data_IF_695442130336
#
_entry.id   IF_695442130336
#
_cell.length_a   1.000
_cell.length_b   1.000
_cell.length_c   1.000
_cell.angle_alpha   90.00
_cell.angle_beta   90.00
_cell.angle_gamma   90.00
#
_symmetry.space_group_name_H-M   'P 1'
#
loop_
_entity.id
_entity.type
_entity.pdbx_description
1 polymer ?
#
# COMPACT_ATOMS: atom_id res chain seq x y z
N UNK A 1 27.40 16.72 -1.91
CA UNK A 1 26.38 16.78 -2.34
C UNK A 1 25.24 15.75 -2.62
N UNK A 2 24.07 15.89 -1.74
CA UNK A 2 23.16 13.91 -2.24
C UNK A 2 22.58 14.65 -4.05
N UNK A 3 22.76 14.38 -4.98
CA UNK A 3 22.21 14.48 -6.07
C UNK A 3 20.21 14.01 -5.78
N UNK A 4 19.54 14.81 -6.48
CA UNK A 4 18.15 14.92 -6.42
C UNK A 4 17.81 13.36 -6.35
N UNK A 5 16.77 13.31 -5.38
CA UNK A 5 16.28 11.65 -5.40
C UNK A 5 15.16 12.13 -6.60
N UNK A 6 15.44 10.80 -6.97
CA UNK A 6 14.53 10.61 -8.86
C UNK A 6 12.82 10.82 -8.33
N UNK A 7 12.36 11.31 -9.19
CA UNK A 7 11.03 11.37 -8.66
C UNK A 7 10.34 9.95 -8.60
N UNK A 8 10.52 9.51 -9.45
CA UNK A 8 9.50 8.26 -9.50
C UNK A 8 9.18 7.16 -8.11
N UNK A 9 10.81 7.44 -7.47
CA UNK A 9 11.02 6.19 -5.92
C UNK A 9 10.05 6.68 -5.28
N UNK A 10 10.02 8.11 -4.50
CA UNK A 10 8.68 8.49 -3.54
C UNK A 10 8.21 9.10 -3.79
N UNK A 11 7.04 8.94 -5.38
CA UNK A 11 6.07 9.63 -6.09
C UNK A 11 5.00 8.62 -6.35
N UNK A 12 4.11 8.30 -5.70
CA UNK A 12 3.24 7.51 -6.56
C UNK A 12 3.29 7.40 -7.77
N UNK A 13 3.02 6.21 -8.11
CA UNK A 13 2.66 5.81 -9.91
C UNK A 13 1.22 6.14 -10.37
N UNK A 14 1.02 6.93 -11.36
CA UNK A 14 -0.44 7.68 -11.52
C UNK A 14 -0.28 6.64 -13.81
N UNK A 15 -0.58 5.68 -13.34
CA UNK A 15 -0.92 5.49 -14.86
C UNK A 15 -2.04 6.01 -15.97
N UNK A 16 -3.18 7.10 -15.05
CA UNK A 16 -4.36 7.45 -15.56
C UNK A 16 -3.72 8.85 -15.77
N UNK A 17 -3.02 9.30 -15.88
CA UNK A 17 -2.26 11.11 -15.66
C UNK A 17 -1.59 11.72 -17.54
N UNK A 18 -1.03 10.26 -18.25
CA UNK A 18 -0.46 10.67 -19.12
C UNK A 18 -1.29 9.98 -20.34
N UNK A 19 -1.95 10.62 -20.63
CA UNK A 19 -2.33 10.76 -22.12
C UNK A 19 -2.00 11.98 -22.95
N UNK A 20 -0.90 12.18 -23.36
CA UNK A 20 0.11 13.26 -23.99
C UNK A 20 0.04 12.74 -25.52
N UNK A 21 -0.11 13.82 -25.96
CA UNK A 21 -0.25 13.04 -27.76
C UNK A 21 1.42 12.51 -28.23
N UNK A 22 0.89 10.97 -28.91
CA UNK A 22 1.82 10.41 -29.70
C UNK A 22 3.25 10.94 -29.96
N UNK A 23 3.80 10.49 -29.58
CA UNK A 23 5.58 10.91 -30.74
C UNK A 23 5.21 10.18 -32.28
N UNK A 24 5.30 10.29 -33.27
CA UNK A 24 5.21 9.69 -34.61
C UNK A 24 6.25 8.74 -34.79
N UNK A 25 6.62 7.70 -34.55
CA UNK A 25 7.36 6.84 -34.79
C UNK A 25 8.62 6.56 -36.16
N UNK A 26 9.60 7.05 -35.81
CA UNK A 26 11.17 7.08 -36.56
C UNK A 26 10.93 5.77 -37.59
N UNK A 27 11.64 5.18 -38.43
CA UNK A 27 11.81 4.04 -39.32
C UNK A 27 12.91 3.16 -38.40
N UNK A 28 12.79 2.09 -38.88
CA UNK A 28 13.31 0.80 -37.76
C UNK A 28 14.42 0.71 -38.58
N UNK A 29 15.75 0.51 -37.88
CA UNK A 29 16.61 -0.10 -38.39
C UNK A 29 16.92 -1.66 -38.09
N UNK A 30 16.92 -2.58 -39.44
CA UNK A 30 17.12 -4.16 -39.30
C UNK A 30 18.43 -4.10 -39.23
N UNK A 31 18.78 -4.22 -37.96
CA UNK A 31 19.69 -5.30 -37.01
C UNK A 31 20.01 -6.72 -36.80
N UNK A 32 20.54 -7.07 -36.90
CA UNK A 32 20.82 -8.92 -36.54
C UNK A 32 20.16 -9.51 -35.82
N UNK A 33 19.23 -10.16 -36.31
CA UNK A 33 18.09 -10.93 -35.14
C UNK A 33 18.49 -11.66 -33.67
N UNK A 34 17.77 -11.90 -32.70
CA UNK A 34 18.78 -12.09 -31.69
C UNK A 34 18.75 -13.76 -31.81
N UNK A 35 20.13 -14.58 -31.44
CA UNK A 35 19.83 -16.14 -31.24
C UNK A 35 18.20 -16.04 -30.06
N UNK A 36 17.58 -17.00 -30.50
CA UNK A 36 16.86 -17.59 -29.66
C UNK A 36 17.47 -17.85 -27.64
N UNK A 37 17.17 -16.71 -26.99
CA UNK A 37 16.82 -17.29 -25.96
C UNK A 37 15.95 -18.06 -25.25
N UNK A 38 16.28 -19.15 -24.77
CA UNK A 38 14.91 -20.01 -24.43
C UNK A 38 14.11 -18.79 -23.41
N UNK A 39 12.77 -18.51 -24.05
CA UNK A 39 12.08 -17.79 -23.03
C UNK A 39 11.91 -17.77 -21.99
N UNK A 40 12.09 -16.57 -21.22
CA UNK A 40 12.04 -16.76 -19.80
C UNK A 40 10.74 -16.92 -19.16
N UNK A 41 10.22 -17.72 -18.29
CA UNK A 41 8.91 -18.08 -17.88
C UNK A 41 8.68 -17.13 -16.89
N UNK A 42 7.48 -16.90 -16.57
CA UNK A 42 6.99 -15.69 -15.69
C UNK A 42 7.14 -16.34 -14.18
N UNK A 43 6.84 -15.69 -13.28
CA UNK A 43 6.86 -16.67 -11.79
C UNK A 43 5.33 -16.20 -11.61
N UNK A 44 4.81 -17.16 -11.75
CA UNK A 44 3.33 -17.34 -11.70
C UNK A 44 2.65 -18.61 -11.34
N UNK A 45 1.81 -18.99 -10.76
CA UNK A 45 1.25 -20.50 -10.04
C UNK A 45 0.68 -20.91 -11.84
N UNK A 46 0.63 -22.33 -11.90
CA UNK A 46 0.14 -23.36 -12.99
C UNK A 46 -1.33 -22.73 -13.19
N UNK A 47 -1.65 -22.65 -12.36
CA UNK A 47 -3.57 -22.47 -12.26
C UNK A 47 -3.63 -21.18 -12.80
N UNK A 48 -2.86 -20.18 -13.53
CA UNK A 48 -3.47 -18.99 -13.93
C UNK A 48 -2.45 -18.84 -15.33
N UNK A 49 -3.47 -18.07 -16.15
CA UNK A 49 -2.59 -17.44 -17.20
C UNK A 49 -1.81 -16.51 -16.87
N UNK A 50 -0.71 -16.56 -17.65
CA UNK A 50 0.95 -15.60 -17.47
C UNK A 50 1.96 -15.59 -18.41
N UNK A 51 2.03 -14.26 -18.86
CA UNK A 51 3.11 -14.12 -19.92
C UNK A 51 4.22 -13.24 -19.11
N UNK A 52 5.39 -13.35 -19.64
CA UNK A 52 6.64 -12.66 -18.93
C UNK A 52 6.38 -11.40 -20.21
N UNK A 53 6.02 -10.37 -20.31
CA UNK A 53 6.50 -8.67 -20.96
C UNK A 53 7.27 -7.87 -20.46
N UNK A 54 8.67 -8.15 -20.02
CA UNK A 54 9.63 -7.08 -19.14
C UNK A 54 9.29 -5.77 -19.18
N UNK A 55 9.71 -4.93 -18.28
CA UNK A 55 10.12 -4.04 -18.39
C UNK A 55 10.97 -3.63 -18.47
N UNK A 56 11.53 -2.34 -19.57
CA UNK A 56 12.64 -2.23 -20.12
C UNK A 56 13.55 -1.30 -19.01
N UNK A 57 15.20 -2.10 -19.18
CA UNK A 57 16.01 -1.64 -17.99
C UNK A 57 17.26 -0.96 -18.95
N UNK A 58 17.25 0.53 -18.89
CA UNK A 58 18.14 1.25 -19.95
C UNK A 58 18.96 2.57 -19.13
N UNK A 59 19.80 3.02 -19.57
CA UNK A 59 20.03 3.93 -19.87
C UNK A 59 19.46 5.08 -20.57
N UNK A 60 19.07 6.61 -20.09
CA UNK A 60 18.33 7.67 -21.09
C UNK A 60 19.34 8.68 -19.93
N UNK A 61 18.85 9.87 -20.52
CA UNK A 61 19.44 11.15 -20.30
C UNK A 61 17.77 12.05 -19.97
N UNK A 62 18.03 12.56 -19.00
CA UNK A 62 16.91 13.49 -18.12
C UNK A 62 16.30 14.10 -18.90
N UNK A 63 15.73 15.16 -18.72
CA UNK A 63 14.94 16.75 -18.95
C UNK A 63 15.92 17.72 -18.55
N UNK A 64 16.96 17.47 -17.81
CA UNK A 64 18.02 18.43 -17.26
C UNK A 64 19.50 17.74 -17.51
N UNK A 65 19.62 17.19 -18.49
CA UNK A 65 20.26 16.29 -19.78
C UNK A 65 21.67 15.27 -18.92
N UNK A 66 21.04 14.97 -17.47
CA UNK A 66 21.62 14.26 -16.63
C UNK A 66 21.65 12.51 -17.02
N UNK A 67 22.50 11.87 -17.25
CA UNK A 67 22.37 10.08 -16.68
C UNK A 67 21.87 9.55 -15.94
N UNK A 68 20.76 8.79 -16.45
CA UNK A 68 19.62 7.99 -15.63
C UNK A 68 19.40 7.07 -16.10
N UNK A 69 18.63 5.90 -15.47
CA UNK A 69 18.17 4.81 -15.79
C UNK A 69 16.83 4.19 -15.57
N UNK A 70 16.60 3.16 -15.96
CA UNK A 70 15.23 2.58 -15.68
C UNK A 70 13.75 2.86 -15.26
N UNK A 71 12.96 2.38 -14.63
CA UNK A 71 11.82 2.25 -13.98
C UNK A 71 11.77 1.26 -12.89
N UNK A 72 12.85 0.58 -12.41
CA UNK A 72 13.50 -0.19 -11.72
C UNK A 72 14.61 -0.47 -10.99
N UNK A 73 14.68 -0.94 -10.08
CA UNK A 73 15.96 -1.31 -9.72
C UNK A 73 16.41 -2.93 -9.49
N UNK A 74 17.36 -3.39 -9.93
CA UNK A 74 18.34 -4.64 -9.75
C UNK A 74 18.45 -4.82 -8.60
N UNK A 75 17.90 -5.96 -8.13
CA UNK A 75 18.21 -6.08 -6.78
C UNK A 75 18.55 -8.15 -6.63
N UNK A 76 18.58 -8.80 -5.74
CA UNK A 76 18.60 -9.94 -5.47
C UNK A 76 17.54 -10.46 -4.14
N UNK A 77 16.82 -10.13 -4.01
CA UNK A 77 15.78 -10.33 -2.83
C UNK A 77 14.93 -11.75 -3.06
N UNK A 78 14.95 -12.82 -2.22
CA UNK A 78 14.72 -11.96 -0.81
C UNK A 78 16.70 -12.07 -0.21
N UNK A 79 17.68 -12.38 -0.82
CA UNK A 79 19.04 -12.30 -0.12
C UNK A 79 19.59 -11.00 0.36
N UNK A 80 19.48 -10.16 -0.30
CA UNK A 80 19.48 -8.87 -0.18
C UNK A 80 18.71 -7.91 0.72
N UNK A 81 17.23 -7.93 0.68
CA UNK A 81 16.36 -7.46 1.42
C UNK A 81 15.02 -8.28 1.72
N UNK A 82 14.47 -8.37 2.43
CA UNK A 82 13.32 -9.65 2.73
C UNK A 82 12.12 -8.90 1.87
N UNK A 83 10.79 -9.58 1.38
CA UNK A 83 10.33 -9.31 0.31
C UNK A 83 9.08 -9.30 1.64
N UNK A 84 8.37 -8.14 2.22
CA UNK A 84 7.79 -8.57 3.21
C UNK A 84 6.47 -7.58 2.96
N UNK A 85 5.71 -7.39 1.55
CA UNK A 85 4.59 -6.56 1.50
C UNK A 85 3.74 -7.43 -0.10
N UNK A 86 2.94 -7.05 -0.70
CA UNK A 86 2.27 -7.27 -1.34
C UNK A 86 1.31 -5.99 -1.86
N UNK A 87 1.85 -5.47 -2.66
CA UNK A 87 0.72 -3.99 -2.96
C UNK A 87 -0.24 -4.06 -4.26
N UNK A 88 -1.94 -4.10 -3.43
CA UNK A 88 -2.35 -4.18 -4.63
C UNK A 88 -2.91 -2.89 -4.91
N UNK A 89 -3.17 -3.01 -6.20
CA UNK A 89 -2.77 -1.48 -7.24
C UNK A 89 -4.30 -1.67 -8.02
N UNK A 90 -5.15 -0.43 -8.60
CA UNK A 90 -5.95 -0.70 -9.67
C UNK A 90 -5.19 0.85 -10.61
N UNK A 91 -5.23 0.53 -12.37
CA UNK A 91 -4.69 1.06 -13.09
C UNK A 91 -5.28 2.13 -13.25
N UNK A 92 -6.22 2.60 -12.96
CA UNK A 92 -6.80 3.95 -13.03
C UNK A 92 -7.04 3.70 -14.84
N UNK A 93 -6.82 2.79 -15.43
CA UNK A 93 -6.74 2.49 -17.15
C UNK A 93 -6.81 1.17 -17.54
N UNK A 94 -7.09 1.48 -18.62
CA UNK A 94 -7.31 -0.16 -19.67
C UNK A 94 -5.90 -0.76 -19.88
N UNK A 95 -6.44 -2.25 -20.26
CA UNK A 95 -5.31 -2.74 -20.85
C UNK A 95 -4.37 -2.30 -21.39
N UNK A 96 -4.49 -2.13 -22.59
CA UNK A 96 -3.59 -1.64 -23.68
C UNK A 96 -2.44 -0.06 -22.80
N UNK A 97 -3.05 0.14 -22.96
CA UNK A 97 -2.82 1.86 -21.70
C UNK A 97 -1.78 1.41 -20.58
N UNK A 98 -2.02 0.81 -20.15
CA UNK A 98 -1.26 0.23 -18.94
C UNK A 98 -0.31 -0.42 -19.50
N UNK A 99 0.09 -1.30 -20.50
CA UNK A 99 0.91 -1.88 -21.24
C UNK A 99 2.11 -1.20 -21.51
N UNK A 100 1.64 -0.26 -22.27
CA UNK A 100 2.31 1.24 -23.22
C UNK A 100 2.96 2.02 -21.72
N UNK A 101 2.31 1.90 -20.54
CA UNK A 101 2.95 2.62 -19.50
C UNK A 101 4.46 2.17 -18.93
N UNK A 102 4.02 0.60 -18.52
CA UNK A 102 5.29 0.45 -18.29
C UNK A 102 6.22 -0.18 -18.80
N UNK A 103 6.13 -0.03 -20.22
CA UNK A 103 6.94 -0.21 -21.30
C UNK A 103 7.85 1.08 -21.63
N UNK A 104 7.45 2.28 -20.84
CA UNK A 104 8.43 3.48 -21.10
C UNK A 104 9.70 3.27 -19.91
N UNK A 105 10.89 3.39 -20.18
CA UNK A 105 11.58 3.19 -19.09
C UNK A 105 11.97 4.29 -18.40
N UNK A 106 11.18 5.56 -18.62
CA UNK A 106 11.47 6.29 -18.11
C UNK A 106 10.54 7.10 -16.64
N UNK A 107 9.83 6.39 -16.36
CA UNK A 107 8.67 6.61 -15.74
C UNK A 107 8.19 5.39 -14.39
N UNK A 108 7.54 4.87 -14.24
CA UNK A 108 6.86 3.52 -12.94
C UNK A 108 7.12 2.09 -13.78
N UNK A 109 7.39 1.06 -12.64
CA UNK A 109 6.47 -0.12 -13.35
C UNK A 109 5.94 -0.59 -12.09
N UNK A 110 5.80 -2.13 -12.20
CA UNK A 110 4.82 -2.69 -11.22
C UNK A 110 5.60 -3.89 -11.34
N UNK A 111 5.53 -5.12 -10.61
CA UNK A 111 5.74 -6.82 -10.85
C UNK A 111 4.72 -7.03 -12.11
N UNK A 112 3.63 -7.17 -11.51
CA UNK A 112 2.31 -8.09 -12.53
C UNK A 112 1.26 -6.78 -12.71
N UNK A 113 1.02 -7.24 -14.02
CA UNK A 113 -0.68 -6.64 -14.08
C UNK A 113 -1.95 -7.80 -14.73
N UNK A 114 -2.65 -7.19 -14.16
CA UNK A 114 -3.78 -8.64 -14.02
C UNK A 114 -5.07 -8.07 -14.90
N UNK A 115 -5.44 -8.66 -15.87
CA UNK A 115 -6.63 -8.14 -16.71
C UNK A 115 -7.87 -8.42 -16.07
N UNK A 116 -9.08 -7.10 -16.58
CA UNK A 116 -10.58 -7.60 -15.82
C UNK A 116 -10.95 -8.38 -16.42
N UNK A 117 -10.83 -8.58 -17.68
CA UNK A 117 -11.49 -9.63 -18.23
C UNK A 117 -11.50 -10.91 -18.14
N UNK A 118 -10.59 -11.29 -18.27
CA UNK A 118 -10.55 -12.84 -18.15
C UNK A 118 -9.82 -13.80 -16.92
N UNK A 119 -8.37 -12.32 -16.26
CA UNK A 119 -7.80 -12.78 -15.24
C UNK A 119 -6.73 -12.75 -15.52
N UNK A 120 -5.71 -13.06 -16.97
CA UNK A 120 -4.74 -12.91 -17.47
C UNK A 120 -4.07 -12.05 -16.57
N UNK A 121 -2.28 -12.73 -16.66
CA UNK A 121 -1.66 -11.49 -15.92
C UNK A 121 -0.48 -11.35 -17.12
N UNK A 122 0.27 -10.68 -16.97
CA UNK A 122 1.29 -10.12 -17.19
C UNK A 122 2.71 -10.01 -16.46
N UNK A 123 3.79 -10.50 -16.19
CA UNK A 123 4.82 -9.81 -15.30
C UNK A 123 5.40 -9.13 -15.85
N UNK A 124 6.15 -8.30 -15.37
CA UNK A 124 6.95 -7.10 -16.06
C UNK A 124 8.38 -6.97 -15.50
N UNK A 125 8.25 -7.23 -13.80
CA UNK A 125 9.79 -6.99 -13.20
C UNK A 125 9.36 -8.39 -12.19
N UNK A 126 10.69 -8.76 -12.38
CA UNK A 126 11.24 -9.96 -11.05
C UNK A 126 10.50 -9.78 -9.72
N UNK A 127 10.22 -10.60 -9.47
CA UNK A 127 10.03 -10.38 -7.83
C UNK A 127 11.49 -10.09 -6.84
N UNK A 128 12.54 -10.41 -7.56
CA UNK A 128 13.93 -10.17 -6.80
C UNK A 128 14.29 -8.73 -7.01
N UNK A 129 13.70 -8.20 -8.00
CA UNK A 129 14.10 -6.68 -8.64
C UNK A 129 13.00 -6.09 -7.66
N UNK A 130 13.50 -4.79 -7.48
CA UNK A 130 12.78 -3.22 -7.16
C UNK A 130 11.65 -2.62 -8.15
N UNK A 131 10.63 -3.16 -7.90
CA UNK A 131 9.35 -1.81 -9.12
C UNK A 131 9.23 -0.19 -8.36
N UNK A 132 9.03 0.25 -8.93
CA UNK A 132 8.47 1.55 -8.17
C UNK A 132 7.08 1.77 -8.91
N UNK A 133 6.55 1.61 -7.48
CA UNK A 133 4.88 1.72 -7.30
C UNK A 133 3.66 2.17 -6.41
N UNK A 134 4.76 2.32 -5.21
CA UNK A 134 4.02 2.57 -4.00
C UNK A 134 4.25 4.07 -3.74
N UNK A 135 5.65 4.55 -4.01
CA UNK A 135 5.39 6.33 -3.81
C UNK A 135 6.42 6.39 -2.53
N UNK A 136 6.76 5.03 -2.18
CA UNK A 136 7.41 4.95 -0.97
C UNK A 136 8.68 3.87 -1.33
N UNK A 137 10.12 4.37 -1.37
CA UNK A 137 10.93 3.57 -1.63
C UNK A 137 11.20 2.46 -0.63
N UNK A 138 10.68 2.78 0.40
CA UNK A 138 10.94 1.43 1.36
C UNK A 138 10.60 0.22 1.28
N UNK A 139 9.36 1.24 0.81
CA UNK A 139 8.14 0.11 0.15
C UNK A 139 8.27 -1.35 -0.82
N UNK A 140 8.97 -0.01 -1.69
CA UNK A 140 9.30 -0.59 -3.28
C UNK A 140 10.49 -1.70 -2.93
N UNK A 141 11.16 -1.37 -2.06
CA UNK A 141 12.24 -2.25 -2.08
C UNK A 141 12.22 -3.26 -0.99
N UNK A 142 10.88 -3.76 -0.62
CA UNK A 142 10.34 -4.62 0.00
C UNK A 142 9.05 -5.15 -0.14
N UNK A 143 8.29 -4.52 -1.71
CA UNK A 143 7.20 -5.81 -1.90
C UNK A 143 7.12 -6.03 -3.35
N UNK A 144 5.97 -6.40 -3.50
CA UNK A 144 6.00 -6.62 -4.97
C UNK A 144 4.28 -6.10 -5.81
N UNK A 145 4.75 -5.52 -6.41
CA UNK A 145 3.08 -4.44 -7.04
C UNK A 145 2.18 -5.10 -8.13
N UNK A 146 1.07 -5.25 -7.51
CA UNK A 146 0.46 -5.84 -8.43
C UNK A 146 -1.18 -4.60 -8.96
N UNK A 147 -0.84 -4.62 -10.55
CA UNK A 147 -1.78 -3.74 -10.98
C UNK A 147 -2.82 -4.11 -11.43
N UNK A 148 -4.12 -4.05 -11.02
CA UNK A 148 -5.53 -4.54 -11.64
C UNK A 148 -5.99 -3.83 -12.35
N UNK A 149 -6.21 -3.96 -13.24
CA UNK A 149 -6.84 -3.05 -14.65
C UNK A 149 -8.39 -2.53 -14.62
N UNK A 150 -8.56 -1.39 -14.32
CA UNK A 150 -9.72 -0.56 -13.89
C UNK A 150 -9.87 0.83 -13.57
N UNK A 151 -10.91 1.07 -13.59
CA UNK A 151 -11.39 2.12 -12.90
C UNK A 151 -12.04 2.41 -11.03
N UNK A 152 -12.03 2.59 -10.15
CA UNK A 152 -11.91 2.40 -8.83
C UNK A 152 -13.24 2.67 -8.63
N UNK A 153 -13.88 3.48 -9.37
CA UNK A 153 -15.49 4.46 -9.37
C UNK A 153 -16.61 3.73 -9.80
N UNK A 154 -16.11 2.56 -10.61
CA UNK A 154 -16.90 1.58 -11.18
C UNK A 154 -16.32 0.35 -11.18
N UNK A 155 -16.80 -0.51 -9.96
CA UNK A 155 -16.66 -1.49 -9.52
C UNK A 155 -16.57 -2.89 -10.04
N UNK A 156 -18.38 -2.47 -10.56
CA UNK A 156 -18.93 -3.54 -11.07
C UNK A 156 -18.47 -3.95 -12.99
N UNK A 157 -18.14 -2.97 -13.43
CA UNK A 157 -17.41 -2.77 -14.54
C UNK A 157 -15.94 -3.81 -14.90
N UNK A 158 -15.06 -3.66 -13.86
CA UNK A 158 -14.35 -3.47 -14.13
C UNK A 158 -13.26 -4.70 -12.74
N UNK A 159 -14.04 -4.85 -11.84
CA UNK A 159 -13.32 -5.60 -10.69
C UNK A 159 -14.16 -6.99 -10.88
N UNK A 160 -13.56 -7.81 -11.89
CA UNK A 160 -14.36 -9.14 -11.91
C UNK A 160 -14.00 -10.48 -11.15
N UNK A 161 -14.54 -11.01 -11.20
CA UNK A 161 -14.83 -12.17 -10.31
C UNK A 161 -13.25 -12.55 -10.83
N UNK A 162 -13.09 -13.33 -12.41
CA UNK A 162 -11.78 -13.41 -12.79
C UNK A 162 -10.54 -12.86 -12.32
N UNK A 163 -10.81 -11.68 -12.17
CA UNK A 163 -9.64 -10.98 -11.80
C UNK A 163 -9.44 -11.07 -10.64
N UNK A 164 -10.13 -11.08 -9.20
CA UNK A 164 -10.30 -11.46 -8.36
C UNK A 164 -9.98 -12.95 -7.91
N UNK A 165 -10.29 -14.24 -8.79
CA UNK A 165 -9.53 -15.32 -8.39
C UNK A 165 -8.13 -15.30 -9.07
N UNK A 166 -7.81 -14.76 -10.18
CA UNK A 166 -6.26 -15.12 -10.49
C UNK A 166 -5.57 -14.21 -9.85
N UNK A 167 -5.83 -13.21 -9.30
CA UNK A 167 -4.99 -12.30 -8.22
C UNK A 167 -4.96 -13.07 -7.04
N UNK A 168 -5.67 -13.71 -6.29
CA UNK A 168 -5.62 -14.23 -5.29
C UNK A 168 -4.83 -15.59 -5.47
N UNK A 169 -4.80 -16.39 -6.40
CA UNK A 169 -3.80 -17.40 -6.65
C UNK A 169 -2.11 -16.65 -7.18
N UNK A 170 -2.20 -15.64 -7.52
CA UNK A 170 -1.02 -15.29 -7.76
C UNK A 170 -0.33 -15.17 -6.04
N UNK A 171 -1.39 -14.33 -5.28
CA UNK A 171 -1.10 -13.90 -3.99
C UNK A 171 -0.46 -15.03 -3.22
N UNK A 172 -1.41 -15.83 -3.13
CA UNK A 172 -1.49 -17.30 -2.42
C UNK A 172 0.39 -17.75 -2.89
N UNK A 173 0.77 -17.76 -4.15
CA UNK A 173 1.64 -18.01 -4.77
C UNK A 173 3.29 -17.57 -4.16
N UNK A 174 2.78 -16.18 -4.20
CA UNK A 174 4.06 -15.26 -3.95
C UNK A 174 4.23 -15.46 -2.58
N UNK A 175 3.03 -15.29 -1.64
CA UNK A 175 3.05 -15.45 -0.24
C UNK A 175 3.98 -16.99 0.46
N UNK A 176 3.42 -17.82 -0.45
CA UNK A 176 4.44 -19.36 -0.01
C UNK A 176 5.52 -19.27 -0.23
N UNK A 177 6.13 -18.45 -1.86
CA UNK A 177 7.37 -18.52 -1.91
C UNK A 177 8.36 -17.29 -0.98
N UNK A 178 8.04 -16.42 -1.00
CA UNK A 178 8.53 -15.65 0.04
C UNK A 178 7.91 -15.12 1.44
N UNK A 179 7.44 -16.28 2.21
CA UNK A 179 7.09 -16.41 3.53
C UNK A 179 6.49 -14.52 3.90
N UNK A 180 5.74 -14.25 2.90
CA UNK A 180 5.09 -13.51 3.64
C UNK A 180 2.81 -13.67 4.01
N UNK A 181 3.13 -13.10 5.49
CA UNK A 181 2.23 -13.44 5.95
C UNK A 181 0.07 -12.98 5.30
N UNK A 182 -0.68 -13.71 5.33
CA UNK A 182 -1.61 -13.26 4.16
C UNK A 182 -2.69 -12.74 5.71
N UNK A 183 -1.77 -11.10 5.83
CA UNK A 183 -3.03 -10.40 6.42
C UNK A 183 -2.70 -9.04 5.88
N UNK A 184 -3.77 -8.15 6.44
CA UNK A 184 -3.88 -6.55 5.74
C UNK A 184 -2.38 -5.70 6.10
N UNK A 185 -1.52 -6.14 7.25
CA UNK A 185 -0.48 -5.77 7.71
C UNK A 185 0.75 -5.55 6.05
N UNK A 186 0.77 -7.05 5.67
CA UNK A 186 1.57 -7.21 4.59
C UNK A 186 0.77 -7.26 3.17
N UNK A 187 -0.12 -7.58 3.27
CA UNK A 187 -1.42 -7.40 1.64
C UNK A 187 -1.86 -5.89 2.05
N UNK A 188 -1.28 -4.99 1.38
CA UNK A 188 -1.83 -3.73 1.52
C UNK A 188 -2.53 -3.25 0.18
N UNK A 189 -3.40 -2.41 0.07
CA UNK A 189 -3.47 -1.25 -0.79
C UNK A 189 -2.78 -0.53 -1.28
N UNK A 190 -2.57 0.33 -1.81
CA UNK A 190 -2.12 1.38 -2.19
C UNK A 190 -2.55 2.49 -1.64
N UNK A 191 -3.33 2.63 -1.39
CA UNK A 191 -4.52 3.25 -0.60
C UNK A 191 -3.72 3.40 1.07
N UNK A 192 -3.02 2.35 1.44
CA UNK A 192 -2.31 2.07 2.73
C UNK A 192 -1.37 2.31 3.12
N UNK A 193 -0.15 2.51 2.31
CA UNK A 193 0.54 3.06 2.26
C UNK A 193 1.46 4.46 2.71
N UNK A 194 2.19 4.02 3.85
CA UNK A 194 2.17 5.79 4.21
C UNK A 194 2.99 6.43 3.23
N UNK A 195 2.55 7.57 3.30
CA UNK A 195 3.74 8.80 2.88
C UNK A 195 4.86 9.19 3.53
N UNK A 196 6.30 9.25 2.75
CA UNK A 196 7.65 9.06 3.55
C UNK A 196 7.37 10.04 4.21
N UNK A 197 7.40 11.55 3.78
CA UNK A 197 7.07 12.36 5.01
C UNK A 197 5.94 13.17 4.58
N UNK A 198 6.16 14.41 5.80
CA UNK A 198 4.41 15.24 5.84
C UNK A 198 3.97 16.12 4.45
N UNK A 199 5.01 16.21 3.31
CA UNK A 199 5.02 17.02 1.98
C UNK A 199 4.25 15.66 1.14
N UNK A 200 4.68 14.81 1.35
CA UNK A 200 4.34 13.30 0.38
C UNK A 200 2.59 12.99 0.65
N UNK A 201 2.42 13.35 1.56
CA UNK A 201 0.79 12.54 1.96
C UNK A 201 -0.36 12.81 1.41
N UNK A 202 -0.51 14.16 0.66
CA UNK A 202 -1.79 14.77 0.38
C UNK A 202 -1.31 14.24 -1.65
N UNK A 203 -0.37 13.89 -1.86
CA UNK A 203 0.13 13.30 -3.20
C UNK A 203 0.09 11.83 -3.22
N UNK A 204 -0.11 10.74 -2.16
CA UNK A 204 -0.52 8.99 -1.79
C UNK A 204 -1.91 9.01 -2.78
N UNK A 205 -1.51 8.12 -3.40
CA UNK A 205 -2.49 7.52 -4.20
C UNK A 205 -3.71 6.63 -3.18
N UNK A 206 -4.77 6.41 -4.09
CA UNK A 206 -5.92 5.97 -3.22
C UNK A 206 -6.44 4.71 -3.58
N UNK A 207 -6.01 3.97 -4.66
CA UNK A 207 -6.53 2.77 -5.40
C UNK A 207 -5.92 1.84 -4.12
N UNK A 208 -6.44 0.38 -3.97
CA UNK A 208 -7.49 -0.02 -5.56
C UNK A 208 -9.13 0.89 -4.87
N UNK A 209 -9.42 1.69 -4.24
CA UNK A 209 -10.66 2.19 -3.60
C UNK A 209 -11.72 1.61 -2.54
N UNK A 210 -12.55 2.40 -2.03
CA UNK A 210 -14.13 1.52 -1.25
C UNK A 210 -14.82 0.47 -1.76
N UNK A 211 -14.16 0.10 -2.92
CA UNK A 211 -15.18 -0.43 -3.92
C UNK A 211 -14.56 -1.90 -3.47
N UNK A 212 -13.25 -2.14 -3.48
CA UNK A 212 -12.49 -3.33 -3.81
C UNK A 212 -12.58 -4.70 -2.58
N UNK A 213 -13.38 -5.33 -2.89
CA UNK A 213 -13.70 -6.43 -2.16
C UNK A 213 -13.04 -7.38 -1.26
N UNK A 214 -11.75 -6.67 -0.13
CA UNK A 214 -11.10 -7.41 0.75
C UNK A 214 -11.85 -8.66 1.32
N UNK A 215 -12.83 -8.68 1.65
CA UNK A 215 -13.32 -9.59 2.27
C UNK A 215 -13.57 -11.22 1.20
N UNK A 216 -14.21 -11.06 0.31
CA UNK A 216 -14.19 -12.05 -0.95
C UNK A 216 -12.84 -12.12 -1.16
N UNK A 217 -11.66 -11.18 -1.30
CA UNK A 217 -10.33 -11.14 -1.69
C UNK A 217 -9.88 -12.64 -0.74
N UNK A 218 -10.13 -12.29 0.56
CA UNK A 218 -9.06 -12.72 1.40
C UNK A 218 -10.07 -14.41 1.85
N UNK A 219 -10.92 -14.53 1.81
CA UNK A 219 -11.85 -16.05 1.42
C UNK A 219 -11.36 -16.69 0.27
N UNK A 220 -10.95 -15.87 -0.94
CA UNK A 220 -10.36 -16.99 -1.56
C UNK A 220 -8.82 -17.06 -1.81
N UNK A 221 -8.00 -15.92 -0.60
CA UNK A 221 -6.65 -16.43 -0.35
C UNK A 221 -6.99 -17.52 0.99
N UNK A 222 -7.65 -17.73 1.14
CA UNK A 222 -7.89 -18.96 2.43
C UNK A 222 -7.64 -18.54 3.20
N UNK A 223 -7.65 -17.23 3.80
CA UNK A 223 -7.85 -16.74 5.33
C UNK A 223 -8.94 -15.42 5.34
N UNK A 224 -10.28 -16.18 5.37
CA UNK A 224 -11.32 -15.14 5.60
C UNK A 224 -10.94 -14.51 7.15
N UNK A 225 -11.83 -13.04 7.11
CA UNK A 225 -12.00 -12.70 8.71
C UNK A 225 -13.05 -13.06 9.21
N UNK A 226 -12.92 -13.34 10.38
CA UNK A 226 -13.69 -14.21 11.10
C UNK A 226 -13.42 -13.65 12.44
N UNK A 227 -14.38 -13.70 12.99
CA UNK A 227 -14.75 -13.56 15.10
C UNK A 227 -13.69 -14.58 15.83
N UNK A 228 -12.17 -13.76 16.06
CA UNK A 228 -11.12 -14.46 17.10
C UNK A 228 -11.49 -13.93 18.91
N UNK A 229 -12.12 -13.37 19.04
CA UNK A 229 -12.16 -13.66 20.39
C UNK A 229 -13.86 -12.90 20.92
N UNK A 230 -13.72 -12.94 22.36
CA UNK A 230 -14.92 -12.49 23.30
C UNK A 230 -15.26 -11.19 22.70
N UNK A 231 -16.52 -10.87 22.80
CA UNK A 231 -17.32 -9.75 22.76
C UNK A 231 -16.34 -8.41 23.39
N UNK A 232 -15.73 -8.85 24.54
CA UNK A 232 -14.98 -7.41 25.43
C UNK A 232 -13.75 -7.40 24.84
N UNK A 233 -13.03 -7.72 23.38
CA UNK A 233 -12.21 -7.68 23.34
C UNK A 233 -11.99 -6.39 23.33
N UNK A 234 -10.41 -6.10 23.28
CA UNK A 234 -10.23 -4.73 23.15
C UNK A 234 -9.65 -4.52 21.74
N UNK A 235 -9.40 -5.50 20.81
CA UNK A 235 -8.94 -5.56 19.34
C UNK A 235 -9.86 -5.95 18.95
N UNK A 236 -10.57 -5.42 17.62
CA UNK A 236 -11.35 -5.81 16.44
C UNK A 236 -11.49 -5.40 15.30
N UNK A 237 -11.24 -6.20 13.88
CA UNK A 237 -11.49 -6.39 12.91
C UNK A 237 -12.34 -5.76 11.65
N UNK A 238 -12.33 -4.69 11.30
CA UNK A 238 -13.22 -4.31 10.49
C UNK A 238 -13.64 -4.95 9.62
N UNK A 239 -15.30 -5.39 9.56
CA UNK A 239 -15.67 -6.20 8.57
C UNK A 239 -17.22 -6.26 8.04
N UNK A 240 -17.65 -5.06 7.80
CA UNK A 240 -18.85 -5.03 7.34
C UNK A 240 -19.16 -6.26 6.19
N UNK A 241 -20.68 -6.34 6.25
CA UNK A 241 -21.19 -6.96 4.92
C UNK A 241 -21.49 -6.54 3.79
N UNK A 242 -20.01 -6.68 2.90
CA UNK A 242 -19.87 -5.61 1.94
C UNK A 242 -20.91 -5.40 0.77
N UNK A 243 -21.93 -6.54 0.74
CA UNK A 243 -23.47 -6.07 -0.19
C UNK A 243 -24.51 -4.97 0.68
N UNK A 244 -24.22 -5.08 1.91
CA UNK A 244 -25.39 -4.61 2.57
C UNK A 244 -24.72 -3.13 3.20
N UNK A 245 -23.77 -2.93 3.20
CA UNK A 245 -22.87 -1.89 3.79
C UNK A 245 -22.74 -0.74 2.45
N UNK A 246 -23.58 0.14 2.58
CA UNK A 246 -23.40 0.95 1.33
C UNK A 246 -23.36 2.36 1.83
N UNK A 247 -21.69 2.70 2.10
CA UNK A 247 -21.84 4.12 2.71
C UNK A 247 -21.71 5.24 1.41
N UNK A 248 -22.51 6.09 1.54
CA UNK A 248 -22.23 7.28 0.34
C UNK A 248 -21.11 8.00 0.28
N UNK A 249 -20.86 8.11 -0.80
CA UNK A 249 -19.77 8.69 -1.41
C UNK A 249 -20.07 9.52 -2.02
N UNK A 250 -18.97 10.48 -2.86
CA UNK A 250 -19.05 11.58 -3.59
C UNK A 250 -18.14 11.62 -4.35
N UNK A 251 -18.01 12.55 -5.10
CA UNK A 251 -16.31 12.90 -6.68
C UNK A 251 -16.67 10.99 -7.25
N UNK A 252 -17.25 10.50 -7.37
CA UNK A 252 -16.76 9.66 -8.56
C UNK A 252 -16.65 9.96 -9.46
N UNK A 253 -17.35 11.21 -10.70
CA UNK A 253 -17.39 12.06 -10.97
C UNK A 253 -17.55 13.70 -11.61
N UNK A 254 -17.25 14.16 -12.30
CA UNK A 254 -17.26 15.47 -12.46
C UNK A 254 -18.76 16.43 -12.22
N UNK A 255 -19.81 15.41 -12.07
CA UNK A 255 -21.02 16.17 -12.27
C UNK A 255 -22.03 16.61 -10.89
N UNK A 256 -21.05 16.64 -9.64
CA UNK A 256 -21.46 16.63 -8.33
C UNK A 256 -22.91 15.98 -7.64
N UNK A 257 -22.78 14.95 -8.35
CA UNK A 257 -24.12 13.93 -7.74
C UNK A 257 -22.74 13.03 -6.95
N UNK A 258 -24.54 12.68 -5.71
CA UNK A 258 -23.70 11.41 -5.16
C UNK A 258 -23.26 10.01 -6.13
N UNK A 259 -22.15 9.55 -5.88
CA UNK A 259 -21.57 8.15 -5.67
C UNK A 259 -22.89 7.12 -6.10
N UNK A 260 -22.83 6.10 -7.13
CA UNK A 260 -23.62 5.48 -7.58
C UNK A 260 -24.15 4.50 -6.50
N UNK A 261 -24.96 4.29 -5.65
CA UNK A 261 -25.43 3.04 -4.77
C UNK A 261 -23.88 1.75 -5.07
N UNK A 262 -23.27 1.70 -4.09
CA UNK A 262 -22.23 0.17 -4.28
C UNK A 262 -22.39 -0.39 -2.92
N UNK A 263 -21.93 -1.55 -2.35
CA UNK A 263 -21.69 -2.32 -1.57
C UNK A 263 -19.83 -1.63 -1.42
N UNK A 264 -19.31 -1.87 -0.05
CA UNK A 264 -18.06 -0.98 -0.08
C UNK A 264 -17.80 -1.85 1.51
N UNK A 265 -16.22 -2.22 1.96
CA UNK A 265 -15.87 -2.96 2.71
C UNK A 265 -15.11 -1.68 3.75
N UNK A 266 -15.69 -0.87 3.60
CA UNK A 266 -15.13 0.44 4.57
C UNK A 266 -16.16 1.16 5.14
N UNK A 267 -15.90 1.49 6.67
CA UNK A 267 -16.47 1.94 7.19
C UNK A 267 -16.21 3.49 7.36
N UNK A 268 -16.97 4.52 7.90
CA UNK A 268 -16.64 6.07 7.58
C UNK A 268 -16.71 6.32 9.20
N UNK A 269 -15.73 6.99 9.57
CA UNK A 269 -15.16 7.41 10.78
C UNK A 269 -15.27 9.09 11.52
N UNK A 270 -16.17 9.04 12.77
CA UNK A 270 -16.69 10.61 12.74
C UNK A 270 -16.39 11.01 14.33
N UNK A 271 -16.38 12.07 15.32
CA UNK A 271 -15.72 12.52 16.12
C UNK A 271 -16.59 12.12 17.21
N UNK A 272 -17.97 11.96 17.18
CA UNK A 272 -18.75 11.35 18.10
C UNK A 272 -19.78 10.43 17.45
N UNK A 273 -20.40 9.57 18.70
CA UNK A 273 -20.79 8.53 18.78
C UNK A 273 -21.71 8.42 18.30
N UNK A 274 -22.56 9.36 16.79
CA UNK A 274 -24.00 9.82 16.39
C UNK A 274 -23.38 10.46 15.00
N UNK A 275 -24.21 9.56 13.79
CA UNK A 275 -23.96 10.13 12.37
C UNK A 275 -24.08 11.43 11.73
N UNK A 276 -24.44 11.99 12.96
CA UNK A 276 -24.68 13.39 12.66
C UNK A 276 -23.38 14.34 13.40
N UNK A 277 -22.72 14.24 13.97
CA UNK A 277 -20.62 13.71 14.30
C UNK A 277 -20.25 14.68 12.80
N UNK A 278 -19.40 15.37 13.15
CA UNK A 278 -18.56 15.56 12.29
C UNK A 278 -17.32 14.36 12.07
N UNK A 279 -16.98 14.41 10.19
CA UNK A 279 -15.71 13.10 10.32
C UNK A 279 -14.18 13.75 11.01
N UNK A 280 -13.71 12.69 11.16
CA UNK A 280 -12.62 12.66 11.93
C UNK A 280 -11.30 13.44 11.12
N UNK A 281 -10.58 13.83 11.31
CA UNK A 281 -9.61 14.98 10.37
C UNK A 281 -8.42 13.54 10.70
N UNK A 282 -7.54 13.95 9.35
CA UNK A 282 -6.58 13.75 8.77
C UNK A 282 -5.28 14.91 8.62
N UNK A 283 -4.74 15.30 9.63
CA UNK A 283 -3.68 16.82 9.58
C UNK A 283 -2.73 16.79 8.20
N UNK A 284 -2.46 15.46 7.91
CA UNK A 284 -1.12 15.26 6.88
C UNK A 284 -2.22 15.03 5.67
N UNK A 285 -3.07 14.43 5.03
CA UNK A 285 -4.23 14.58 4.39
C UNK A 285 -4.57 15.55 3.66
N UNK A 286 -5.08 16.76 4.68
CA UNK A 286 -5.70 18.35 4.93
C UNK A 286 -4.85 19.04 5.66
N UNK A 287 -3.45 19.27 4.95
CA UNK A 287 -2.67 20.27 6.21
C UNK A 287 -2.95 21.54 5.99
N UNK A 288 -3.67 22.26 5.49
CA UNK A 288 -4.78 23.41 5.71
C UNK A 288 -5.25 23.54 6.67
N UNK A 289 -5.54 22.26 7.41
CA UNK A 289 -6.92 21.71 8.34
C UNK A 289 -8.43 21.42 7.95
N UNK A 290 -8.74 21.04 8.59
CA UNK A 290 -10.28 21.07 8.07
C UNK A 290 -10.74 19.34 8.48
N UNK A 291 -12.22 19.05 8.26
CA UNK A 291 -12.89 17.33 8.21
C UNK A 291 -12.19 16.82 7.08
N UNK A 292 -11.87 15.52 7.09
CA UNK A 292 -12.00 14.91 6.16
C UNK A 292 -13.83 14.83 5.59
N UNK A 293 -13.71 14.41 3.92
CA UNK A 293 -15.26 14.61 3.16
C UNK A 293 -15.38 13.29 2.82
N UNK A 294 -16.25 13.12 2.16
CA UNK A 294 -17.01 11.93 1.99
C UNK A 294 -16.70 11.69 0.29
N UNK A 295 -15.86 11.79 0.01
CA UNK A 295 -14.96 12.17 -1.16
C UNK A 295 -14.37 10.66 -1.39
N UNK A 296 -14.39 9.57 -2.49
CA UNK A 296 -14.18 8.52 -3.05
C UNK A 296 -12.82 8.36 -2.40
N UNK A 297 -12.18 8.77 -2.66
CA UNK A 297 -10.56 9.35 -2.92
C UNK A 297 -10.41 9.85 -1.43
N UNK A 298 -10.83 10.45 -0.69
CA UNK A 298 -10.43 11.20 0.54
C UNK A 298 -10.39 9.80 1.99
N UNK A 299 -9.48 9.39 1.76
CA UNK A 299 -8.88 8.37 2.96
C UNK A 299 -9.13 8.89 4.60
N UNK A 300 -9.13 10.21 4.98
CA UNK A 300 -9.03 10.88 6.21
C UNK A 300 -9.55 9.96 7.06
N UNK A 301 -10.94 9.54 7.08
CA UNK A 301 -11.67 9.16 7.82
C UNK A 301 -12.33 8.10 7.69
N UNK A 302 -11.83 7.19 7.02
CA UNK A 302 -12.00 5.50 6.81
C UNK A 302 -11.08 4.45 7.24
N UNK A 303 -11.91 3.28 7.77
CA UNK A 303 -11.12 2.39 7.99
C UNK A 303 -11.43 0.99 6.70
N UNK A 304 -10.84 0.14 6.53
CA UNK A 304 -10.97 -0.46 5.25
C UNK A 304 -11.30 -2.50 6.18
N UNK A 305 -11.89 -3.10 5.43
CA UNK A 305 -12.22 -4.88 6.15
C UNK A 305 -10.58 -5.24 6.00
N UNK A 306 -10.65 -5.94 7.02
CA UNK A 306 -9.23 -6.54 7.68
C UNK A 306 -8.25 -5.64 7.83
N UNK A 307 -8.45 -4.34 8.96
CA UNK A 307 -7.70 -3.54 9.51
C UNK A 307 -8.05 -3.89 10.91
N UNK A 308 -6.94 -4.02 11.13
CA UNK A 308 -7.30 -3.97 12.78
C UNK A 308 -6.89 -2.64 13.88
N UNK A 309 -7.61 -2.21 14.72
CA UNK A 309 -8.00 -1.32 15.59
C UNK A 309 -7.97 -1.93 17.20
N UNK A 310 -7.44 -0.99 18.02
CA UNK A 310 -7.62 -1.15 19.36
C UNK A 310 -8.92 -0.28 19.95
N UNK A 311 -9.63 -0.82 20.32
CA UNK A 311 -10.90 -0.47 21.21
C UNK A 311 -10.90 0.85 22.18
N UNK A 312 -11.32 2.24 21.87
CA UNK A 312 -10.96 3.22 22.21
C UNK A 312 -12.74 3.64 23.47
N UNK A 313 -13.59 3.14 22.92
CA UNK A 313 -14.66 3.59 23.52
C UNK A 313 -15.92 2.65 22.97
N UNK A 314 -16.79 2.64 23.93
CA UNK A 314 -18.43 2.30 22.99
C UNK A 314 -19.47 2.64 23.80
N UNK A 315 -20.53 2.92 22.69
CA UNK A 315 -22.03 3.98 23.38
C UNK A 315 -22.91 3.39 22.36
N UNK A 316 -23.92 2.54 22.70
CA UNK A 316 -24.92 2.00 21.81
C UNK A 316 -24.11 0.98 20.76
N UNK A 317 -25.02 1.73 19.92
CA UNK A 317 -24.37 1.20 18.39
C UNK A 317 -23.38 1.68 17.74
N UNK A 318 -22.35 2.43 18.33
CA UNK A 318 -21.20 3.29 18.28
C UNK A 318 -20.11 2.64 18.81
N UNK A 319 -18.79 2.41 18.03
CA UNK A 319 -17.74 1.77 18.08
C UNK A 319 -16.54 2.90 18.11
N UNK A 320 -15.43 2.91 19.16
CA UNK A 320 -14.54 4.07 19.22
C UNK A 320 -13.37 3.13 18.89
N UNK A 321 -12.49 3.81 17.98
CA UNK A 321 -11.24 3.62 17.54
C UNK A 321 -9.90 3.96 18.09
N UNK A 322 -8.78 3.93 18.42
CA UNK A 322 -7.51 5.04 18.50
C UNK A 322 -7.46 4.73 16.61
N UNK A 323 -7.06 6.00 16.41
CA UNK A 323 -6.84 6.45 14.64
C UNK A 323 -6.28 8.00 14.49
N UNK A 324 -4.80 7.51 14.11
CA UNK A 324 -4.48 9.41 13.70
C UNK A 324 -4.16 9.66 14.86
N UNK A 325 -3.71 9.19 16.39
CA UNK A 325 -3.65 9.98 17.50
C UNK A 325 -5.03 10.34 17.91
N UNK A 326 -6.14 10.00 17.81
CA UNK A 326 -7.59 10.43 18.13
C UNK A 326 -8.42 9.51 17.75
N UNK A 327 -9.42 9.63 18.84
CA UNK A 327 -10.81 8.10 18.87
C UNK A 327 -11.68 8.80 17.78
N UNK A 328 -11.58 7.73 16.80
CA UNK A 328 -12.92 7.62 15.62
C UNK A 328 -13.58 6.89 15.91
N UNK A 329 -15.03 7.11 15.74
CA UNK A 329 -16.13 6.34 16.12
C UNK A 329 -16.49 5.81 14.77
N UNK A 330 -17.60 4.91 14.97
CA UNK A 330 -17.98 4.53 13.62
C UNK A 330 -19.26 3.10 14.34
N UNK A 331 -20.89 3.48 12.98
CA UNK A 331 -21.65 2.40 13.52
C UNK A 331 -21.19 0.95 13.28
N UNK A 332 -21.69 0.64 14.17
CA UNK A 332 -21.45 -1.22 15.28
C UNK A 332 -22.31 -1.37 15.08
N UNK A 333 -23.88 -2.02 15.04
CA UNK A 333 -24.86 -2.24 15.84
C UNK A 333 -24.77 -3.76 15.26
N UNK A 334 -25.28 -4.55 17.12
CA UNK A 334 -25.01 -5.72 17.17
C UNK A 334 -26.13 -6.89 16.34
N UNK A 335 -27.11 -6.13 15.58
CA UNK A 335 -27.48 -6.64 14.50
C UNK A 335 -26.95 -6.87 13.14
N UNK A 336 -26.24 -6.03 12.65
CA UNK A 336 -25.22 -6.19 11.70
C UNK A 336 -24.10 -5.79 11.99
N UNK A 337 -22.77 -5.81 12.70
CA UNK A 337 -21.66 -5.29 13.23
C UNK A 337 -20.77 -5.20 11.75
N UNK A 338 -20.35 -4.62 11.74
CA UNK A 338 -19.21 -3.73 10.89
C UNK A 338 -18.04 -3.93 11.53
N UNK A 339 -17.77 -4.82 12.55
CA UNK A 339 -16.60 -5.24 12.99
C UNK A 339 -16.87 -6.90 13.61
N UNK A 340 -15.50 -7.19 14.05
CA UNK A 340 -15.77 -8.66 14.73
C UNK A 340 -14.18 -8.65 15.69
N UNK A 341 -14.40 -9.10 17.08
CA UNK A 341 -13.76 -9.32 17.86
C UNK A 341 -12.46 -9.92 17.47
N UNK A 342 -11.35 -9.52 17.70
CA UNK A 342 -10.07 -10.14 17.62
C UNK A 342 -9.07 -10.06 18.40
N UNK A 343 -7.92 -11.17 18.07
CA UNK A 343 -7.17 -11.16 18.98
C UNK A 343 -5.74 -10.65 18.23
N UNK A 344 -4.51 -9.96 19.09
CA UNK A 344 -3.33 -9.53 18.28
C UNK A 344 -2.30 -9.12 19.39
N UNK A 345 -1.63 -8.34 19.05
CA UNK A 345 -0.48 -7.41 19.61
C UNK A 345 -0.87 -6.04 19.66
N UNK A 346 -0.70 -5.09 20.14
CA UNK A 346 -0.78 -3.79 20.06
C UNK A 346 0.40 -3.18 20.79
N UNK A 347 0.55 -1.95 20.33
CA UNK A 347 2.04 -1.01 21.28
C UNK A 347 1.11 -0.01 21.85
N UNK A 348 1.64 0.39 23.12
CA UNK A 348 1.24 1.79 23.74
C UNK A 348 2.56 2.48 23.78
N UNK A 349 2.46 3.92 24.19
CA UNK A 349 3.60 4.41 24.52
C UNK A 349 4.23 3.63 25.98
N UNK A 350 5.69 3.63 25.96
CA UNK A 350 6.68 3.32 27.22
C UNK A 350 5.80 4.37 28.40
N UNK A 351 5.68 4.09 30.16
CA UNK A 351 5.37 4.58 30.71
C UNK A 351 6.83 5.90 30.71
N UNK A 352 6.12 7.18 31.23
CA UNK A 352 7.08 8.00 31.07
C UNK A 352 7.16 8.91 29.86
N UNK A 353 6.47 8.51 28.99
CA UNK A 353 6.31 9.25 27.28
C UNK A 353 4.84 9.46 27.10
N UNK A 354 4.81 11.11 27.38
CA UNK A 354 3.53 11.53 27.12
C UNK A 354 2.75 11.56 25.52
N UNK A 355 3.51 11.42 24.58
CA UNK A 355 3.53 11.26 22.87
C UNK A 355 4.98 10.75 22.44
N UNK A 356 4.36 9.70 21.20
CA UNK A 356 5.71 9.28 20.65
C UNK A 356 5.12 9.86 18.92
N UNK A 357 6.44 9.66 18.14
CA UNK A 357 6.35 10.47 16.81
C UNK A 357 5.60 8.81 15.96
N UNK A 358 5.67 9.00 15.00
CA UNK A 358 5.67 7.86 13.97
C UNK A 358 6.20 8.06 12.95
N UNK A 359 6.61 6.93 11.50
CA UNK A 359 7.15 7.23 10.84
C UNK A 359 6.53 6.80 9.62
N UNK A 360 7.28 7.00 8.04
CA UNK A 360 6.45 6.98 7.26
C UNK A 360 7.45 5.76 6.63
N UNK A 361 8.34 4.98 7.22
CA UNK A 361 9.45 4.05 6.61
C UNK A 361 10.50 3.52 7.81
N UNK A 362 11.09 2.53 7.98
CA UNK A 362 12.18 2.23 8.93
C UNK A 362 13.06 2.23 8.66
N UNK A 363 13.75 3.34 8.54
CA UNK A 363 15.09 3.50 8.19
C UNK A 363 16.20 3.18 9.53
N UNK A 364 17.40 2.83 9.13
CA UNK A 364 18.43 2.81 10.21
C UNK A 364 18.63 4.29 10.74
N UNK A 365 19.63 3.82 12.07
CA UNK A 365 19.92 5.12 12.65
C UNK A 365 21.01 6.11 11.69
N UNK A 366 21.76 7.21 11.60
CA UNK A 366 22.57 7.71 11.10
C UNK A 366 23.94 7.05 10.83
N UNK A 367 24.67 6.47 12.04
CA UNK A 367 25.58 5.76 11.88
C UNK A 367 26.10 4.35 11.64
N UNK A 368 24.34 4.05 11.35
CA UNK A 368 24.25 2.53 10.28
C UNK A 368 24.92 2.67 8.97
N UNK A 369 24.90 3.83 8.72
CA UNK A 369 25.35 4.52 7.14
C UNK A 369 26.84 4.39 6.42
N UNK A 370 27.22 3.41 5.84
CA UNK A 370 28.61 3.43 5.38
C UNK A 370 29.36 4.35 4.86
N UNK A 371 30.64 4.92 4.43
CA UNK A 371 30.86 6.07 3.71
C UNK A 371 30.86 5.86 2.82
N UNK A 372 29.98 6.71 2.00
CA UNK A 372 29.39 6.62 0.36
C UNK A 372 28.09 6.61 -0.19
N UNK A 373 27.64 5.98 0.79
CA UNK A 373 25.97 6.04 1.15
C UNK A 373 25.22 7.30 1.51
N UNK A 374 24.97 8.27 1.42
CA UNK A 374 24.01 9.32 1.78
C UNK A 374 23.29 8.48 2.99
N UNK A 375 23.07 9.77 4.19
CA UNK A 375 22.07 8.97 5.32
C UNK A 375 20.89 9.70 4.95
N UNK A 376 19.70 9.05 4.62
CA UNK A 376 18.62 9.39 4.89
C UNK A 376 17.54 9.54 6.35
N UNK A 377 17.31 10.58 6.61
CA UNK A 377 16.57 11.25 7.49
C UNK A 377 15.41 10.27 7.94
N UNK A 378 15.29 10.74 8.83
CA UNK A 378 14.18 10.00 9.80
C UNK A 378 13.31 11.08 10.35
N UNK A 379 12.35 11.50 9.28
CA UNK A 379 11.20 12.67 9.53
C UNK A 379 10.71 12.50 9.72
N UNK A 380 9.29 12.83 11.34
CA UNK A 380 8.33 12.40 11.76
C UNK A 380 7.11 12.61 10.46
N UNK A 381 6.28 11.96 10.75
CA UNK A 381 4.90 12.14 10.26
C UNK A 381 3.49 13.29 11.17
N UNK A 382 3.56 13.79 10.61
CA UNK A 382 2.44 15.11 10.95
C UNK A 382 1.37 14.34 12.64
N UNK A 383 1.64 13.11 12.61
CA UNK A 383 0.29 12.55 13.63
C UNK A 383 1.38 12.04 15.75
N UNK A 384 0.63 12.47 16.29
CA UNK A 384 1.50 11.46 17.43
C UNK A 384 0.38 11.09 18.08
N UNK A 385 0.73 9.71 18.50
CA UNK A 385 0.62 9.09 19.37
C UNK A 385 0.44 9.41 20.64
N UNK A 386 -0.37 9.30 21.70
CA UNK A 386 -0.26 9.56 23.20
C UNK A 386 -0.32 8.95 23.68
N UNK A 387 0.12 9.11 25.10
CA UNK A 387 0.12 8.10 26.21
C UNK A 387 -1.52 7.63 26.55
N UNK A 388 -1.72 6.11 26.66
CA UNK A 388 -3.06 5.47 27.03
C UNK A 388 -3.37 5.42 25.20
N UNK A 389 -3.25 5.43 24.59
CA UNK A 389 -3.63 5.11 23.33
C UNK A 389 -2.86 3.41 23.04
N UNK A 390 -3.55 2.95 22.09
CA UNK A 390 -3.00 1.26 21.32
C UNK A 390 -3.09 1.54 19.86
N UNK A 391 -2.23 0.70 19.80
CA UNK A 391 -2.93 0.48 18.14
C UNK A 391 -2.15 -1.26 17.82
N UNK A 392 -2.43 -1.57 16.86
CA UNK A 392 -2.92 -2.59 16.61
C UNK A 392 -0.67 -3.37 15.56
N UNK A 393 -0.20 -3.88 16.49
CA UNK A 393 1.00 -4.41 16.15
C UNK A 393 1.35 -5.34 14.73
N UNK A 394 1.94 -4.75 13.46
CA UNK A 394 2.13 -6.04 12.33
C UNK A 394 3.86 -6.47 12.79
N UNK A 395 4.27 -5.88 11.73
CA UNK A 395 5.80 -6.50 11.50
C UNK A 395 6.67 -5.68 12.32
N UNK A 396 7.53 -6.64 13.19
CA UNK A 396 8.77 -5.82 13.95
C UNK A 396 9.78 -6.51 12.80
N UNK A 397 10.70 -5.04 12.57
CA UNK A 397 11.44 -4.88 11.90
C UNK A 397 12.87 -4.29 12.60
N UNK A 398 14.23 -4.49 12.00
CA UNK A 398 15.01 -3.30 12.15
C UNK A 398 14.96 -2.46 11.05
N UNK A 399 15.80 -1.30 11.29
CA UNK A 399 15.87 -0.48 10.22
C UNK A 399 16.59 -0.58 9.09
N UNK A 400 16.35 -0.66 8.14
CA UNK A 400 16.81 -1.39 6.51
C UNK A 400 16.81 -0.13 5.57
N UNK A 401 17.92 0.19 4.79
CA UNK A 401 18.12 0.98 3.38
C UNK A 401 18.22 0.09 2.51
N UNK A 402 17.83 0.38 1.08
CA UNK A 402 18.18 -0.27 -0.11
C UNK A 402 19.21 0.95 -0.87
N UNK A 403 20.29 1.04 -1.03
CA UNK A 403 21.01 1.75 -1.90
C UNK A 403 20.97 1.13 -3.30
N UNK A 404 20.66 1.51 -4.40
CA UNK A 404 20.43 1.76 -5.79
C UNK A 404 20.25 3.45 -6.20
N UNK A 405 21.29 3.61 -7.43
CA UNK A 405 21.73 5.32 -7.84
C UNK A 405 21.62 5.08 -9.16
N UNK A 406 22.64 3.67 -9.46
CA UNK A 406 23.38 3.80 -10.92
C UNK A 406 22.80 2.76 -11.65
N UNK A 407 23.19 2.65 -12.89
CA UNK A 407 22.41 1.86 -13.85
C UNK A 407 23.33 0.34 -13.65
N UNK A 408 22.41 -1.18 -13.15
CA UNK A 408 23.27 -2.10 -12.27
C UNK A 408 23.18 -3.44 -12.86
N UNK A 409 23.22 -3.69 -14.52
CA UNK A 409 22.00 -5.10 -14.64
C UNK A 409 22.53 -6.39 -13.91
N UNK A 410 23.46 -6.04 -13.32
CA UNK A 410 23.63 -7.41 -12.85
C UNK A 410 24.02 -7.51 -10.94
N UNK A 411 23.16 -6.16 -10.53
CA UNK A 411 22.92 -5.94 -9.30
C UNK A 411 24.29 -6.08 -8.44
N UNK A 412 25.52 -5.47 -8.80
CA UNK A 412 26.61 -5.49 -8.01
C UNK A 412 26.85 -4.35 -7.60
N UNK A 413 26.13 -3.42 -7.73
CA UNK A 413 26.94 -1.96 -7.02
C UNK A 413 25.68 -1.71 -5.84
N UNK A 414 24.15 -2.43 -5.94
CA UNK A 414 23.42 -2.22 -4.37
C UNK A 414 23.71 -2.51 -3.16
N UNK A 415 23.75 -1.47 -1.89
CA UNK A 415 23.87 -1.60 -1.04
C UNK A 415 22.92 -1.93 0.03
N UNK A 416 22.98 -2.84 0.68
CA UNK A 416 21.85 -2.65 2.33
C UNK A 416 22.25 -2.29 3.29
N UNK A 417 22.08 -1.12 4.00
CA UNK A 417 22.77 -0.32 4.64
C UNK A 417 21.41 -1.19 6.23
N UNK A 418 21.61 -1.94 6.98
CA UNK A 418 21.02 -2.76 8.22
C UNK A 418 21.61 -1.72 9.45
N UNK A 419 19.95 -1.41 10.35
CA UNK A 419 21.06 -0.48 11.48
C UNK A 419 20.65 -1.48 12.78
N UNK A 420 20.89 -0.91 13.95
CA UNK A 420 20.30 -1.50 14.96
C UNK A 420 18.73 -1.34 15.59
N UNK A 421 18.70 -0.35 14.98
CA UNK A 421 17.25 0.32 15.46
C UNK A 421 16.50 -0.52 15.25
N UNK A 422 15.28 -0.59 15.87
CA UNK A 422 14.12 -1.45 15.85
C UNK A 422 12.64 -0.41 15.70
N UNK A 423 11.96 -1.22 15.26
CA UNK A 423 10.31 -0.46 14.36
C UNK A 423 9.40 -1.89 14.88
N UNK A 424 8.04 -1.45 15.15
CA UNK A 424 6.83 -1.87 15.16
C UNK A 424 6.05 -0.69 13.80
N UNK A 425 5.63 -2.40 12.66
CA UNK A 425 4.51 -1.57 12.25
C UNK A 425 3.25 -1.83 12.20
N UNK A 426 2.77 -0.54 12.62
CA UNK A 426 1.18 -0.53 13.19
C UNK A 426 0.25 0.25 11.94
N UNK A 427 -1.48 -0.54 12.36
CA UNK A 427 -2.31 0.14 11.74
C UNK A 427 -2.31 1.33 12.60
N UNK A 428 -2.05 2.70 11.77
CA UNK A 428 -2.26 4.36 12.44
C UNK A 428 -3.16 4.62 12.15
N UNK A 429 -3.77 4.68 10.60
CA UNK A 429 -5.21 5.22 10.33
C UNK A 429 -5.54 4.09 9.42
N UNK A 430 -6.18 4.93 8.40
CA UNK A 430 -6.04 4.10 6.51
C UNK A 430 -5.24 3.36 6.32
N UNK A 431 -3.62 4.28 6.51
CA UNK A 431 -2.32 3.84 6.14
C UNK A 431 -2.08 2.90 7.45
N UNK A 432 -0.74 2.70 6.97
CA UNK A 432 -0.04 1.77 8.17
C UNK A 432 1.35 3.08 8.58
N UNK A 433 2.08 2.59 9.48
CA UNK A 433 3.24 3.53 10.42
C UNK A 433 4.26 2.74 10.37
N UNK A 434 5.39 3.52 11.22
CA UNK A 434 6.19 2.80 12.14
C UNK A 434 6.20 3.67 13.21
N UNK A 435 6.90 2.90 14.45
CA UNK A 435 7.12 3.56 15.71
C UNK A 435 8.34 2.89 16.21
N UNK A 436 9.56 3.30 16.96
CA UNK A 436 10.59 2.94 17.40
C UNK A 436 9.70 1.93 18.22
N UNK A 437 10.63 1.18 18.33
CA UNK A 437 10.70 -0.28 19.54
C UNK A 437 10.87 0.44 20.90
N UNK A 438 11.87 1.25 20.95
CA UNK A 438 11.72 1.74 22.33
C UNK A 438 11.04 3.00 22.95
N UNK A 439 9.73 3.58 21.95
CA UNK A 439 9.04 4.41 22.66
C UNK A 439 8.00 3.72 22.93
N UNK A 440 8.02 2.02 22.55
CA UNK A 440 6.57 1.60 22.80
C UNK A 440 6.61 0.31 23.62
N UNK A 441 5.61 -0.29 24.46
CA UNK A 441 5.34 -1.11 24.84
C UNK A 441 4.50 -2.35 24.58
N UNK A 442 4.96 -3.58 24.24
CA UNK A 442 3.48 -4.42 23.44
C UNK A 442 2.80 -5.13 24.64
N UNK A 443 1.71 -5.25 24.07
CA UNK A 443 1.01 -5.75 24.80
C UNK A 443 0.11 -7.12 24.48
N UNK A 444 -0.46 -8.54 24.46
CA UNK A 444 -1.70 -8.92 24.14
C UNK A 444 -3.09 -8.00 23.88
N UNK A 445 -4.34 -8.44 23.16
CA UNK A 445 -5.17 -7.84 23.47
C UNK A 445 -6.04 -8.56 24.26
N UNK A 446 -5.54 -9.82 24.84
CA UNK A 446 -6.52 -10.98 25.58
C UNK A 446 -7.08 -10.09 26.64
N UNK A 447 -8.23 -10.15 26.50
CA UNK A 447 -9.72 -10.07 27.73
C UNK A 447 -9.57 -8.91 28.79
#
# INVERSE_FOLDING_TARGET
SAGPARPARDHPADPGLRAGPGRPGGPGQDGPGPRSAAKERPECPRSVSCEWLPAPYEEYTDDDGNPTYGNHDKSRRPGSASIDYIVVHDTEGRWDTVLDLVQDPTYVSWNYSLRSSDGHIAQHVRAKDAAWHAGNWYVNAKSVGLEHEGFLTDPDAWYTEAMYRSSARLVRYLAAKHDIPLDRQHILGHDNVPGVTTANIPGMHTDPGPYFDWQHYFTLLGKPFVRGAGKDSRLLTVRPDYDKHRPSYTKCDDSGDPCPPHGSGAVRLHTGPDADSGLVEDVGLHPGGGKSTTGVNDTGARASTGQQYAVAGRKGDWTAIWYLGQKAWFHNPGEQPTAVPSRGKVVVPKAGKDEIPVYGRAYPEKDAYPEGVPVQELSPLPYKIKAGQAYAAGLRTRGEYLYAKEFDPEAEKFKVVRGDLTYYQIQLGHRVAFVRADDVRVTGSSS
#
